data_IF_859857334084
#
_entry.id   IF_859857334084
#
_cell.length_a   1.000
_cell.length_b   1.000
_cell.length_c   1.000
_cell.angle_alpha   90.00
_cell.angle_beta   90.00
_cell.angle_gamma   90.00
#
_symmetry.space_group_name_H-M   'P 1'
#
loop_
_entity.id
_entity.type
_entity.pdbx_description
1 polymer ?
#
# COMPACT_ATOMS: atom_id res chain seq x y z
N UNK A 1 45.94 3.81 23.01
CA UNK A 1 45.78 4.04 21.41
C UNK A 1 44.81 3.22 21.06
N UNK A 2 45.02 1.94 21.26
CA UNK A 2 43.98 1.20 20.55
C UNK A 2 42.46 1.07 20.88
N UNK A 3 41.98 1.71 22.26
CA UNK A 3 41.01 1.14 22.77
C UNK A 3 40.06 2.34 22.04
N UNK A 4 40.51 3.48 21.77
CA UNK A 4 40.35 4.31 20.83
C UNK A 4 39.66 4.04 19.12
N UNK A 5 40.66 3.44 18.40
CA UNK A 5 40.30 2.74 17.45
C UNK A 5 39.17 1.46 17.32
N UNK A 6 38.88 0.68 18.50
CA UNK A 6 37.92 -0.19 18.60
C UNK A 6 36.81 0.10 19.05
N UNK A 7 36.69 1.43 19.42
CA UNK A 7 35.37 2.03 19.91
C UNK A 7 35.01 2.89 18.07
N UNK A 8 35.97 3.61 17.61
CA UNK A 8 35.36 4.22 16.33
C UNK A 8 34.92 3.27 15.21
N UNK A 9 35.50 2.38 15.47
CA UNK A 9 34.95 0.97 13.97
C UNK A 9 33.54 0.36 14.90
N UNK A 10 33.83 0.35 15.91
CA UNK A 10 32.82 -0.24 16.49
C UNK A 10 31.30 1.07 16.36
N UNK A 11 31.29 2.12 16.62
CA UNK A 11 30.83 3.18 15.82
C UNK A 11 30.34 3.09 14.49
N UNK A 12 31.01 2.80 13.70
CA UNK A 12 31.00 2.85 12.21
C UNK A 12 30.22 1.67 11.96
N UNK A 13 30.12 0.51 12.71
CA UNK A 13 29.47 -0.51 12.43
C UNK A 13 28.11 -0.60 12.35
N UNK A 14 27.59 0.54 13.33
CA UNK A 14 25.88 0.52 13.88
C UNK A 14 25.78 1.58 12.58
N UNK A 15 25.83 1.74 11.56
CA UNK A 15 25.46 2.85 10.36
C UNK A 15 24.94 2.44 9.41
N UNK A 16 25.55 0.68 9.03
CA UNK A 16 24.99 -0.27 8.31
C UNK A 16 23.88 -1.09 8.54
N UNK A 17 22.41 -0.38 9.12
CA UNK A 17 21.10 -1.07 9.12
C UNK A 17 20.58 -1.15 7.60
N UNK A 18 20.73 -2.29 6.82
CA UNK A 18 19.89 -2.06 5.66
C UNK A 18 19.13 -1.31 5.77
N UNK A 19 18.42 -0.65 4.95
CA UNK A 19 16.70 -0.29 5.09
C UNK A 19 16.45 -1.60 4.15
N UNK A 20 15.67 -2.40 4.84
CA UNK A 20 14.90 -3.42 4.29
C UNK A 20 13.93 -2.94 3.63
N UNK A 21 14.01 -2.66 2.19
CA UNK A 21 12.61 -2.45 1.40
C UNK A 21 11.64 -2.98 1.72
N UNK A 22 10.66 -2.96 2.52
CA UNK A 22 9.61 -3.63 2.86
C UNK A 22 8.79 -3.72 1.57
N UNK A 23 8.89 -5.14 0.89
CA UNK A 23 8.04 -5.58 -0.11
C UNK A 23 7.14 -6.15 0.29
N UNK A 24 5.72 -5.62 0.15
CA UNK A 24 4.33 -5.82 -0.12
C UNK A 24 4.11 -7.61 0.00
N UNK A 25 3.95 -7.86 1.18
CA UNK A 25 3.04 -9.43 1.48
C UNK A 25 1.71 -9.86 0.17
N UNK A 26 1.44 -10.32 -0.65
CA UNK A 26 0.80 -10.45 -1.51
C UNK A 26 -0.44 -11.52 -1.30
N UNK A 27 0.03 -12.45 0.07
CA UNK A 27 -1.21 -13.14 0.99
C UNK A 27 -2.01 -12.17 1.87
N UNK A 28 -0.97 -11.04 2.66
CA UNK A 28 -1.13 -10.62 3.54
C UNK A 28 -2.15 -9.28 2.68
N UNK A 29 -1.38 -9.00 1.78
CA UNK A 29 -2.52 -7.72 1.13
C UNK A 29 -4.10 -8.24 0.65
N UNK A 30 -3.84 -9.74 0.16
CA UNK A 30 -5.47 -10.13 -0.04
C UNK A 30 -6.18 -10.66 1.07
N UNK A 31 -5.70 -10.64 1.73
CA UNK A 31 -6.60 -10.87 3.33
C UNK A 31 -7.35 -9.47 3.86
N UNK A 32 -6.06 -8.61 4.02
CA UNK A 32 -6.26 -7.38 4.40
C UNK A 32 -7.54 -6.16 3.53
N UNK A 33 -6.97 -6.61 2.27
CA UNK A 33 -8.51 -6.47 1.05
C UNK A 33 -9.42 -7.20 1.53
N UNK A 34 -9.67 -8.36 1.37
CA UNK A 34 -10.81 -8.69 2.09
C UNK A 34 -11.92 -8.31 3.15
N UNK A 35 -10.95 -8.30 4.07
CA UNK A 35 -11.23 -7.58 5.54
C UNK A 35 -11.80 -6.24 5.40
N UNK A 36 -11.42 -5.25 4.50
CA UNK A 36 -11.36 -3.47 4.58
C UNK A 36 -11.88 -3.00 3.36
N UNK A 37 -11.11 -4.05 2.42
CA UNK A 37 -11.39 -2.52 0.97
C UNK A 37 -12.37 -3.08 0.29
N UNK A 38 -12.65 -4.43 0.31
CA UNK A 38 -13.35 -5.12 -0.54
C UNK A 38 -14.74 -4.70 -0.23
N UNK A 39 -15.54 -4.41 0.37
CA UNK A 39 -16.81 -4.22 0.30
C UNK A 39 -17.32 -2.80 -0.36
N UNK A 40 -16.11 -2.20 -0.63
CA UNK A 40 -16.05 -0.49 -1.68
C UNK A 40 -15.48 -0.90 -2.52
N UNK A 41 -14.45 -1.40 -2.78
CA UNK A 41 -13.37 -1.49 -3.98
C UNK A 41 -13.40 -2.82 -5.01
N UNK A 42 -14.13 -3.73 -4.08
CA UNK A 42 -14.17 -5.02 -5.29
C UNK A 42 -13.04 -5.61 -4.38
N UNK A 43 -12.75 -7.01 -4.79
CA UNK A 43 -11.82 -8.35 -4.09
C UNK A 43 -10.83 -7.57 -5.51
N UNK A 44 -11.10 -7.68 -6.62
CA UNK A 44 -10.43 -7.64 -8.16
C UNK A 44 -10.38 -5.93 -8.45
N UNK A 45 -10.70 -4.78 -7.30
CA UNK A 45 -10.57 -3.34 -7.25
C UNK A 45 -11.33 -2.69 -8.17
N UNK A 46 -12.73 -3.38 -8.87
CA UNK A 46 -13.28 -3.17 -9.43
C UNK A 46 -14.64 -2.27 -8.28
N UNK A 47 -15.26 -1.13 -8.47
CA UNK A 47 -15.96 -0.92 -7.31
C UNK A 47 -17.32 -1.58 -7.49
N UNK A 48 -17.74 -1.78 -8.73
CA UNK A 48 -18.47 -2.52 -8.94
C UNK A 48 -19.05 -4.01 -8.81
N UNK A 49 -18.28 -4.39 -8.65
CA UNK A 49 -17.98 -6.15 -7.32
C UNK A 49 -18.19 -5.47 -6.26
N UNK A 50 -18.10 -4.47 -5.72
CA UNK A 50 -18.18 -4.47 -4.28
C UNK A 50 -19.61 -3.76 -4.43
N UNK A 51 -20.35 -3.97 -4.58
CA UNK A 51 -21.91 -3.10 -5.02
C UNK A 51 -21.79 -1.71 -4.30
N UNK A 52 -21.02 -0.94 -4.68
CA UNK A 52 -20.60 0.41 -4.20
C UNK A 52 -21.47 1.55 -5.42
N UNK A 53 -21.16 2.50 -4.64
CA UNK A 53 -21.64 3.90 -5.37
C UNK A 53 -20.86 4.34 -6.42
N UNK A 54 -21.32 4.55 -7.57
CA UNK A 54 -20.38 5.64 -8.84
C UNK A 54 -19.46 6.08 -8.20
N UNK A 55 -19.65 6.81 -7.19
CA UNK A 55 -17.96 7.61 -6.69
C UNK A 55 -16.73 6.48 -5.73
N UNK A 56 -16.96 5.90 -5.63
CA UNK A 56 -16.01 4.96 -5.34
C UNK A 56 -14.98 4.66 -6.50
N UNK A 57 -13.93 4.86 -6.24
CA UNK A 57 -12.90 4.49 -7.86
C UNK A 57 -12.65 3.11 -8.06
N UNK A 58 -12.41 2.78 -9.10
CA UNK A 58 -11.71 1.63 -9.32
C UNK A 58 -10.15 1.61 -9.22
N UNK A 59 -9.57 0.65 -8.63
CA UNK A 59 -8.36 0.23 -8.27
C UNK A 59 -7.50 -0.99 -8.62
N UNK A 60 -8.21 -1.36 -9.31
CA UNK A 60 -7.50 -3.08 -9.97
C UNK A 60 -6.54 -2.11 -11.29
N UNK A 61 -5.55 -3.19 -11.06
CA UNK A 61 -4.07 -2.80 -11.71
C UNK A 61 -3.49 -1.37 -11.58
N UNK A 62 -4.06 -0.82 -10.87
CA UNK A 62 -3.02 0.39 -10.28
C UNK A 62 -1.73 0.38 -9.92
N UNK A 63 -0.71 1.22 -10.05
CA UNK A 63 0.54 1.50 -10.05
C UNK A 63 0.26 1.23 -8.11
N UNK A 64 1.64 0.46 -7.90
CA UNK A 64 1.64 0.43 -6.41
C UNK A 64 2.00 1.76 -5.62
N UNK A 65 3.04 2.58 -6.32
CA UNK A 65 3.44 3.63 -5.99
C UNK A 65 2.24 4.98 -5.84
N UNK A 66 1.63 4.64 -6.73
CA UNK A 66 0.52 5.29 -6.61
C UNK A 66 -0.45 5.05 -5.57
N UNK A 67 -0.80 3.64 -5.32
CA UNK A 67 -1.78 3.06 -3.88
C UNK A 67 -1.02 3.38 -2.87
N UNK A 68 0.59 3.81 -2.52
CA UNK A 68 1.03 3.76 -1.54
C UNK A 68 0.99 5.25 -0.81
N UNK A 69 1.19 6.00 -2.12
CA UNK A 69 1.26 7.79 -1.93
C UNK A 69 -0.07 7.91 -1.43
N UNK A 70 -1.28 7.67 -2.13
CA UNK A 70 -2.64 7.58 -1.45
C UNK A 70 -3.01 7.22 -0.24
N UNK A 71 -2.58 6.53 0.03
CA UNK A 71 -2.89 5.82 0.98
C UNK A 71 -2.08 6.33 2.29
N UNK A 72 -0.57 6.89 2.48
CA UNK A 72 0.12 7.52 2.92
C UNK A 72 -0.82 9.03 3.33
N UNK A 73 -0.67 9.76 2.14
CA UNK A 73 -1.15 10.56 2.44
C UNK A 73 -2.94 11.20 3.00
N UNK A 74 -4.09 9.81 2.46
CA UNK A 74 -5.54 10.11 3.49
C UNK A 74 -4.97 9.75 4.74
N UNK A 75 -3.85 8.90 4.95
CA UNK A 75 -3.51 8.50 6.59
C UNK A 75 -2.53 9.64 7.22
N UNK A 76 -1.52 10.32 6.81
CA UNK A 76 -1.45 11.79 7.10
C UNK A 76 -2.77 12.60 7.13
N UNK A 77 -3.46 12.91 6.73
CA UNK A 77 -4.43 13.99 6.67
C UNK A 77 -3.77 14.83 5.59
N UNK A 78 -3.19 14.41 4.23
CA UNK A 78 -2.56 15.55 3.55
C UNK A 78 -3.64 15.64 2.67
N UNK A 79 -4.21 14.78 2.59
CA UNK A 79 -5.81 14.83 1.74
C UNK A 79 -6.67 14.01 3.02
N UNK A 80 -7.96 15.40 3.31
CA UNK A 80 -9.15 15.10 4.05
C UNK A 80 -10.20 14.35 2.92
N UNK A 81 -10.10 13.06 2.99
CA UNK A 81 -11.57 12.47 2.65
C UNK A 81 -12.35 11.57 3.85
N UNK A 82 -13.74 11.91 3.48
CA UNK A 82 -14.56 11.67 4.31
C UNK A 82 -14.40 10.28 5.12
N UNK A 83 -14.02 9.23 3.96
CA UNK A 83 -14.11 7.91 4.44
C UNK A 83 -12.83 7.26 4.41
N UNK A 84 -12.36 7.39 3.13
CA UNK A 84 -10.25 7.03 2.92
C UNK A 84 -9.73 7.41 4.20
N UNK A 85 -10.05 8.43 4.33
CA UNK A 85 -9.04 8.99 5.83
C UNK A 85 -9.30 8.43 7.20
N UNK A 86 -10.80 7.51 6.83
CA UNK A 86 -10.53 7.15 8.56
C UNK A 86 -10.52 5.60 8.22
N UNK A 87 -10.12 5.54 6.97
CA UNK A 87 -9.84 3.71 6.80
C UNK A 87 -8.76 3.90 6.96
N UNK A 88 -7.78 4.50 6.24
CA UNK A 88 -6.45 4.69 6.33
C UNK A 88 -5.60 5.07 7.67
N UNK A 89 -6.07 5.77 8.50
CA UNK A 89 -5.90 5.81 9.67
C UNK A 89 -5.72 4.31 10.31
N UNK A 90 -6.44 3.42 10.08
CA UNK A 90 -6.64 2.43 10.46
C UNK A 90 -5.35 0.88 10.34
N UNK A 91 -5.29 1.49 9.15
CA UNK A 91 -4.13 0.70 8.57
C UNK A 91 -2.92 0.99 8.98
N UNK A 92 -1.93 -0.05 9.74
CA UNK A 92 -0.31 0.20 9.36
C UNK A 92 0.62 0.16 8.21
N UNK A 93 1.30 0.87 8.06
CA UNK A 93 1.95 1.22 7.46
C UNK A 93 2.73 -0.07 6.39
N UNK A 94 2.80 -1.34 6.89
CA UNK A 94 2.61 -2.86 6.74
C UNK A 94 1.32 -2.97 5.75
N UNK A 95 0.16 -2.83 6.53
CA UNK A 95 -1.05 -3.24 5.85
C UNK A 95 -1.17 -1.95 4.56
N UNK A 96 -0.77 -0.97 4.13
CA UNK A 96 -0.56 -0.43 3.45
C UNK A 96 -0.03 -0.80 2.13
N UNK A 97 1.47 -1.04 2.38
CA UNK A 97 2.20 -1.98 1.80
C UNK A 97 1.44 -2.85 0.60
N UNK A 98 1.06 -4.28 2.05
CA UNK A 98 0.43 -5.08 1.41
C UNK A 98 -0.80 -5.01 0.76
N UNK A 99 -1.61 -4.31 0.82
CA UNK A 99 -2.87 -3.85 -0.23
C UNK A 99 -2.53 -3.27 -1.36
N UNK A 100 -1.31 -2.33 -0.95
CA UNK A 100 -0.47 -1.83 -2.43
C UNK A 100 -0.17 -2.63 -3.50
N UNK A 101 0.40 -3.81 -3.07
CA UNK A 101 0.86 -5.07 -3.61
C UNK A 101 0.00 -6.14 -4.28
N UNK A 102 -1.17 -6.44 -3.20
CA UNK A 102 -2.48 -6.67 -4.28
C UNK A 102 -2.78 -6.65 -5.25
N UNK A 103 -3.50 -4.94 -4.61
CA UNK A 103 -4.59 -4.35 -6.11
C UNK A 103 -3.35 -3.90 -7.53
N UNK A 104 -2.05 -3.92 -7.16
CA UNK A 104 -1.36 -3.73 -8.34
C UNK A 104 -0.63 -4.74 -9.18
N UNK A 105 -0.92 -5.80 -8.77
CA UNK A 105 -0.94 -6.93 -9.29
C UNK A 105 -1.83 -7.59 -9.81
N UNK A 106 -3.13 -7.34 -9.80
CA UNK A 106 -4.29 -7.75 -10.49
C UNK A 106 -4.23 -7.74 -11.93
N UNK A 107 -4.52 -8.68 -12.70
CA UNK A 107 -4.51 -9.08 -14.18
C UNK A 107 -5.68 -8.28 -14.54
N UNK A 108 -5.34 -7.56 -15.84
CA UNK A 108 -6.64 -7.01 -16.41
C UNK A 108 -6.38 -7.59 -17.95
N UNK A 109 -7.34 -7.48 -18.64
CA UNK A 109 -7.39 -7.34 -20.30
C UNK A 109 -8.10 -6.18 -20.46
N UNK A 110 -7.36 -5.68 -21.06
CA UNK A 110 -7.85 -3.99 -22.16
C UNK A 110 -8.71 -4.62 -23.72
N UNK A 111 -9.91 -4.20 -23.94
CA UNK A 111 -10.63 -4.14 -25.55
C UNK A 111 -10.63 -2.70 -25.48
N UNK A 112 -9.97 -2.41 -26.23
CA UNK A 112 -10.00 -0.93 -26.71
C UNK A 112 -11.73 -1.04 -27.65
N UNK A 113 -12.63 0.42 -28.00
CA UNK A 113 -13.41 0.41 -27.97
C UNK A 113 -13.03 1.09 -30.26
N UNK A 114 -13.95 -0.55 -30.43
CA UNK A 114 -13.56 0.21 -32.27
C UNK A 114 -14.24 1.44 -32.70
N UNK A 115 -12.92 1.58 -33.28
CA UNK A 115 -13.53 3.22 -34.42
C UNK A 115 -14.73 2.83 -35.29
#
# INVERSE_FOLDING_TARGET
>A
MYLNFIRIFLLLFIFNIPNYLYAGDLLLGKKKAETVCSACHGMDGVAASGGNSPLTPNITAQQKEYLLAKLKDYKSAKINHPQMSLIAQMLSDEDIENVSEWYSNIKISIELPLE
#
